data_IF_225928292567
#
_entry.id   IF_225928292567
#
_cell.length_a   1.000
_cell.length_b   1.000
_cell.length_c   1.000
_cell.angle_alpha   90.00
_cell.angle_beta   90.00
_cell.angle_gamma   90.00
#
_symmetry.space_group_name_H-M   'P 1'
#
loop_
_entity.id
_entity.type
_entity.pdbx_description
1 polymer ?
#
# COMPACT_ATOMS: atom_id res chain seq x y z
N UNK A 1 4.82 -0.13 28.55
CA UNK A 1 3.81 -1.53 28.24
C UNK A 1 3.91 -1.91 26.83
N UNK A 2 4.48 -3.28 26.56
CA UNK A 2 4.02 -3.24 25.06
C UNK A 2 2.74 -3.80 24.64
N UNK A 3 2.59 -2.97 23.30
CA UNK A 3 1.59 -3.22 22.87
C UNK A 3 0.96 -4.40 22.17
N UNK A 4 0.11 -4.68 21.77
CA UNK A 4 -0.33 -6.22 20.98
C UNK A 4 0.28 -6.01 20.05
N UNK A 5 1.10 -6.87 19.21
CA UNK A 5 1.27 -6.81 17.39
C UNK A 5 0.10 -7.01 17.07
N UNK A 6 -0.13 -6.64 15.56
CA UNK A 6 -1.38 -6.98 15.20
C UNK A 6 -0.43 -7.64 13.30
N UNK A 7 0.25 -6.99 13.17
CA UNK A 7 1.36 -7.34 12.35
C UNK A 7 2.20 -6.83 11.96
N UNK A 8 3.35 -7.61 11.16
CA UNK A 8 4.53 -7.61 10.73
C UNK A 8 4.56 -7.84 9.10
N UNK A 9 5.67 -6.81 8.42
CA UNK A 9 6.12 -6.67 6.66
C UNK A 9 6.08 -5.59 5.89
N UNK A 10 5.57 -5.49 4.98
CA UNK A 10 5.11 -4.86 4.45
C UNK A 10 4.25 -4.07 3.49
N UNK A 11 3.93 -2.59 3.45
CA UNK A 11 2.92 -2.20 2.66
C UNK A 11 2.94 -0.80 1.89
N UNK A 12 4.22 -1.14 0.47
CA UNK A 12 4.25 -0.31 -0.29
C UNK A 12 2.37 0.07 -0.84
N UNK A 13 2.66 1.55 -1.11
CA UNK A 13 1.68 2.08 -1.47
C UNK A 13 2.45 2.93 -3.38
N UNK A 14 1.14 2.51 -3.87
CA UNK A 14 1.35 3.72 -5.35
C UNK A 14 -0.03 4.21 -5.50
N UNK A 15 0.09 5.50 -5.92
CA UNK A 15 -1.53 6.58 -6.17
C UNK A 15 -1.08 7.32 -7.53
N UNK A 16 -1.53 7.25 -8.63
CA UNK A 16 -1.33 7.81 -9.70
C UNK A 16 -2.29 9.05 -9.96
N UNK A 17 -2.07 10.03 -10.18
CA UNK A 17 -3.11 11.14 -10.56
C UNK A 17 -3.37 11.18 -12.32
N UNK A 18 -4.46 11.69 -12.54
CA UNK A 18 -4.35 12.63 -14.21
C UNK A 18 -5.15 13.72 -13.98
N UNK A 19 -4.99 14.82 -14.54
CA UNK A 19 -6.19 16.19 -14.24
C UNK A 19 -6.24 16.16 -13.09
N UNK A 20 -5.71 16.12 -11.89
CA UNK A 20 -6.12 16.88 -10.81
C UNK A 20 -6.91 14.95 -9.63
N UNK A 21 -7.07 13.91 -11.10
CA UNK A 21 -8.31 13.17 -10.22
C UNK A 21 -7.08 12.14 -9.90
N UNK A 22 -7.46 11.43 -9.04
CA UNK A 22 -7.02 9.70 -8.91
C UNK A 22 -7.75 8.84 -9.52
N UNK A 23 -6.39 8.34 -10.23
CA UNK A 23 -6.53 7.07 -11.31
C UNK A 23 -7.12 5.42 -11.02
N UNK A 24 -5.77 5.27 -10.03
CA UNK A 24 -5.32 3.88 -9.47
C UNK A 24 -4.89 4.30 -7.58
N UNK A 25 -4.99 4.02 -6.76
CA UNK A 25 -4.12 3.06 -5.74
C UNK A 25 -4.16 1.96 -5.48
N UNK A 26 -2.87 1.48 -5.59
CA UNK A 26 -2.47 0.52 -5.26
C UNK A 26 -1.80 0.41 -3.86
N UNK A 27 -2.06 -0.69 -2.96
CA UNK A 27 -1.80 -1.02 -1.64
C UNK A 27 -1.05 -2.38 -1.65
N UNK A 28 0.31 -2.90 -2.03
CA UNK A 28 0.71 -4.25 -2.39
C UNK A 28 0.97 -4.39 -0.60
N UNK A 29 0.66 -5.76 -0.15
CA UNK A 29 1.08 -6.15 0.92
C UNK A 29 2.01 -7.55 1.17
N UNK A 30 2.75 -7.65 1.90
CA UNK A 30 3.95 -8.70 2.52
C UNK A 30 3.29 -8.79 3.81
N UNK A 31 2.67 -9.76 4.05
CA UNK A 31 2.50 -9.75 5.28
C UNK A 31 3.32 -11.03 5.88
N UNK A 32 4.52 -10.81 6.84
CA UNK A 32 5.50 -11.59 7.31
C UNK A 32 4.79 -12.48 8.77
N UNK A 33 3.71 -11.95 9.37
CA UNK A 33 3.19 -12.15 10.47
C UNK A 33 1.93 -11.26 10.48
N UNK A 34 0.52 -11.94 10.79
CA UNK A 34 -0.08 -11.55 11.15
C UNK A 34 -1.22 -12.14 13.05
N UNK A 35 -2.15 -11.42 13.23
CA UNK A 35 -3.33 -12.46 14.32
C UNK A 35 -4.19 -12.97 13.01
N UNK A 36 -4.31 -12.68 11.41
CA UNK A 36 -4.77 -13.61 10.49
C UNK A 36 -3.81 -14.51 9.29
N UNK A 37 -2.49 -14.58 10.28
CA UNK A 37 -2.04 -15.80 9.32
C UNK A 37 -1.12 -14.84 8.31
N UNK A 38 0.06 -15.20 7.39
CA UNK A 38 0.78 -14.43 6.66
C UNK A 38 0.09 -14.71 5.33
N UNK A 39 1.21 -13.95 4.50
CA UNK A 39 0.74 -14.04 3.07
C UNK A 39 0.98 -12.37 1.93
N UNK A 40 0.50 -12.62 0.90
CA UNK A 40 0.74 -11.06 0.37
C UNK A 40 -0.39 -11.10 -0.17
N UNK A 41 -1.11 -9.89 -0.49
CA UNK A 41 -2.43 -9.05 -0.90
C UNK A 41 -2.01 -7.60 -1.68
N UNK A 42 -2.73 -7.50 -2.49
CA UNK A 42 -2.67 -6.30 -3.54
C UNK A 42 -4.48 -6.01 -3.55
N UNK A 43 -4.31 -5.05 -2.46
CA UNK A 43 -5.44 -3.73 -2.40
C UNK A 43 -6.00 -3.06 -3.67
N UNK A 44 -6.13 -3.34 -4.54
CA UNK A 44 -6.31 -2.05 -6.18
C UNK A 44 -7.68 -1.18 -5.59
N UNK A 45 -7.59 0.04 -5.60
CA UNK A 45 -8.63 0.70 -6.16
C UNK A 45 -8.49 1.54 -7.68
N UNK A 46 -9.69 1.25 -8.58
CA UNK A 46 -9.31 2.07 -9.92
C UNK A 46 -10.67 2.00 -10.61
N UNK A 47 -11.12 3.22 -11.10
CA UNK A 47 -12.41 3.74 -11.61
C UNK A 47 -13.53 3.66 -10.69
N UNK A 48 -13.06 3.58 -9.75
CA UNK A 48 -14.36 3.32 -8.42
C UNK A 48 -14.50 2.21 -7.73
N UNK A 49 -13.69 1.13 -8.38
CA UNK A 49 -13.63 -0.06 -8.25
C UNK A 49 -12.91 -0.81 -6.97
N UNK A 50 -13.28 -1.53 -6.55
CA UNK A 50 -12.19 -2.16 -5.02
C UNK A 50 -12.03 -3.82 -5.90
N UNK A 51 -10.88 -3.61 -5.55
CA UNK A 51 -10.17 -5.47 -6.29
C UNK A 51 -9.11 -6.10 -5.27
N UNK A 52 -8.92 -7.26 -4.89
CA UNK A 52 -8.49 -7.65 -3.46
C UNK A 52 -7.65 -8.93 -4.18
N UNK A 53 -6.61 -9.27 -4.67
CA UNK A 53 -5.95 -10.37 -5.30
C UNK A 53 -4.82 -10.63 -4.14
N UNK A 54 -5.21 -12.04 -3.16
CA UNK A 54 -4.22 -12.62 -2.48
C UNK A 54 -4.13 -14.12 -2.44
N UNK A 55 -2.96 -14.70 -1.83
CA UNK A 55 -3.20 -16.05 -1.55
C UNK A 55 -3.96 -16.32 -0.08
N UNK A 56 -4.20 -15.76 0.84
CA UNK A 56 -5.01 -15.84 1.90
C UNK A 56 -6.50 -14.47 1.64
N UNK A 57 -7.60 -14.92 1.02
CA UNK A 57 -8.28 -14.30 0.62
C UNK A 57 -9.36 -13.57 2.27
N UNK A 58 -8.74 -14.09 3.46
CA UNK A 58 -9.60 -13.63 4.56
C UNK A 58 -8.50 -12.46 5.22
N UNK A 59 -7.30 -12.84 5.19
CA UNK A 59 -6.10 -12.00 5.29
C UNK A 59 -6.37 -10.71 4.16
N UNK A 60 -6.40 -10.67 3.15
CA UNK A 60 -6.57 -9.49 2.20
C UNK A 60 -7.86 -8.73 2.17
N UNK A 61 -8.99 -9.49 2.72
CA UNK A 61 -10.20 -9.08 2.85
C UNK A 61 -9.73 -8.31 4.43
N UNK A 62 -9.55 -8.59 5.50
CA UNK A 62 -8.81 -7.63 6.61
C UNK A 62 -7.87 -6.63 6.42
N UNK A 63 -7.13 -6.64 5.67
CA UNK A 63 -6.16 -5.68 5.18
C UNK A 63 -7.23 -4.26 4.39
N UNK A 64 -7.94 -4.74 3.42
CA UNK A 64 -8.53 -3.93 2.76
C UNK A 64 -9.59 -2.94 3.67
N UNK A 65 -10.31 -4.08 4.82
CA UNK A 65 -11.11 -3.57 5.76
C UNK A 65 -10.98 -2.82 6.82
N UNK A 66 -9.65 -3.35 7.49
CA UNK A 66 -9.67 -2.40 8.74
C UNK A 66 -8.12 -1.29 8.37
N UNK A 67 -7.51 -1.71 7.25
CA UNK A 67 -6.16 -0.99 7.33
C UNK A 67 -6.57 0.19 5.65
N UNK A 68 -6.37 -0.45 4.67
CA UNK A 68 -5.90 0.00 3.46
C UNK A 68 -7.04 1.71 3.35
N UNK A 69 -8.22 0.71 3.48
CA UNK A 69 -9.48 2.05 3.29
C UNK A 69 -9.43 2.97 4.26
N UNK A 70 -8.91 3.23 5.91
CA UNK A 70 -8.38 4.01 6.68
C UNK A 70 -7.37 5.01 6.37
N UNK A 71 -6.49 4.73 5.19
CA UNK A 71 -5.39 5.29 5.33
C UNK A 71 -5.47 6.88 4.51
N UNK A 72 -4.78 7.70 4.84
CA UNK A 72 -4.99 8.75 3.97
C UNK A 72 -4.61 9.23 2.52
N UNK A 73 -4.12 7.96 1.91
CA UNK A 73 -4.22 7.66 0.62
C UNK A 73 -5.56 7.33 -0.10
N UNK A 74 -6.22 6.50 0.86
CA UNK A 74 -7.94 6.04 0.27
C UNK A 74 -8.43 7.27 0.23
N UNK A 75 -8.36 8.80 1.42
CA UNK A 75 -9.23 9.30 1.50
C UNK A 75 -10.16 10.17 0.18
N UNK A 76 -11.32 9.92 0.34
CA UNK A 76 -11.68 10.62 -0.25
C UNK A 76 -12.29 9.67 -1.90
N UNK A 77 -11.86 8.40 -2.06
CA UNK A 77 -11.85 7.67 -2.87
C UNK A 77 -13.62 6.66 -2.51
N UNK A 78 -14.68 6.88 -3.77
CA UNK A 78 -15.85 5.48 -3.36
C UNK A 78 -15.14 4.21 -2.89
N UNK A 79 -15.49 3.58 -1.86
CA UNK A 79 -15.23 2.74 -1.71
C UNK A 79 -15.87 1.31 -1.29
N UNK A 80 -16.49 0.57 -2.64
CA UNK A 80 -17.46 -0.28 -2.63
C UNK A 80 -17.14 -1.48 -1.75
N UNK A 81 -18.39 -2.57 -1.68
CA UNK A 81 -17.92 -4.03 -1.60
C UNK A 81 -16.50 -4.31 -2.51
N UNK A 82 -15.37 -5.27 -2.35
CA UNK A 82 -14.45 -5.36 -2.84
C UNK A 82 -14.53 -6.86 -3.50
N UNK A 83 -14.54 -6.50 -5.06
CA UNK A 83 -14.30 -8.07 -5.51
C UNK A 83 -13.13 -8.86 -4.96
N UNK A 84 -13.04 -10.11 -4.54
CA UNK A 84 -11.87 -10.92 -4.45
C UNK A 84 -11.67 -11.95 -4.84
N UNK A 85 -10.30 -11.86 -5.19
CA UNK A 85 -9.90 -13.08 -5.61
C UNK A 85 -8.51 -13.82 -5.26
N UNK A 86 -8.53 -15.69 -5.23
CA UNK A 86 -7.57 -16.42 -4.75
C UNK A 86 -6.46 -16.24 -5.78
N UNK A 87 -5.84 -15.71 -5.65
CA UNK A 87 -4.93 -15.30 -6.74
C UNK A 87 -3.48 -14.43 -5.77
N UNK A 88 -2.17 -15.47 -5.89
CA UNK A 88 -1.15 -14.87 -5.50
C UNK A 88 -0.24 -13.47 -5.97
N UNK A 89 -0.20 -12.96 -4.68
CA UNK A 89 1.02 -11.88 -5.72
C UNK A 89 2.65 -12.16 -5.21
N UNK A 90 3.37 -12.00 -6.35
CA UNK A 90 4.68 -11.87 -6.39
C UNK A 90 4.73 -10.60 -5.88
N UNK A 91 5.80 -10.36 -4.80
CA UNK A 91 5.77 -8.71 -4.40
C UNK A 91 7.87 -8.95 -4.20
N UNK A 92 8.09 -8.17 -4.44
CA UNK A 92 9.56 -7.55 -4.41
C UNK A 92 10.11 -6.38 -4.30
N UNK A 93 10.00 -5.87 -2.49
CA UNK A 93 10.06 -4.57 -1.97
C UNK A 93 11.68 -4.36 -2.07
N UNK A 94 12.86 -3.69 -2.78
CA UNK A 94 13.87 -3.14 -2.14
C UNK A 94 13.38 -1.66 -2.07
N UNK A 95 14.07 -0.87 -0.43
CA UNK A 95 14.67 0.08 -0.48
C UNK A 95 15.70 0.89 -1.45
N UNK A 96 16.58 0.29 -1.66
CA UNK A 96 17.47 0.95 -2.88
C UNK A 96 16.96 1.13 -4.36
N UNK A 97 15.86 0.09 -4.87
CA UNK A 97 15.76 -0.09 -6.50
C UNK A 97 14.32 0.59 -6.74
N UNK A 98 13.21 -0.13 -5.61
CA UNK A 98 11.59 0.22 -5.93
C UNK A 98 10.98 -1.06 -5.29
N UNK A 99 10.00 -0.90 -5.97
CA UNK A 99 8.62 -2.12 -5.52
C UNK A 99 8.26 -2.46 -7.13
N UNK A 100 7.78 -3.81 -7.03
CA UNK A 100 7.37 -4.76 -8.16
C UNK A 100 6.64 -5.60 -7.58
N UNK A 101 4.78 -5.54 -7.83
CA UNK A 101 4.05 -6.68 -7.44
C UNK A 101 3.59 -7.30 -9.05
N UNK A 102 3.17 -8.34 -8.72
CA UNK A 102 2.31 -9.01 -10.04
C UNK A 102 0.77 -9.70 -9.20
N UNK A 103 0.28 -9.43 -9.85
CA UNK A 103 -1.27 -10.39 -9.26
C UNK A 103 -2.06 -10.58 -10.56
N UNK A 104 -2.33 -11.77 -11.08
CA UNK A 104 -3.43 -12.04 -11.83
C UNK A 104 -3.11 -11.36 -13.39
N UNK A 105 -3.67 -9.97 -13.61
CA UNK A 105 -3.48 -9.11 -14.76
C UNK A 105 -3.27 -8.01 -14.52
N UNK A 106 -3.13 -7.97 -13.24
CA UNK A 106 -2.35 -6.43 -12.46
C UNK A 106 -0.47 -6.59 -12.33
N UNK A 107 -0.23 -5.41 -12.62
CA UNK A 107 1.52 -4.99 -12.35
C UNK A 107 1.27 -3.74 -12.06
N UNK A 108 2.26 -3.56 -10.57
CA UNK A 108 2.31 -2.79 -9.81
C UNK A 108 4.12 -2.33 -9.80
N UNK A 109 5.04 -0.93 -10.66
CA UNK A 109 6.34 -0.52 -10.50
C UNK A 109 6.09 0.19 -9.74
N UNK A 110 7.21 0.61 -8.86
CA UNK A 110 7.85 2.20 -8.58
C UNK A 110 8.81 2.01 -8.57
N UNK A 111 9.57 3.39 -9.04
CA UNK A 111 11.10 3.51 -9.19
C UNK A 111 11.61 4.59 -8.57
N UNK A 112 13.07 4.78 -8.55
CA UNK A 112 13.80 5.82 -8.21
C UNK A 112 13.56 6.31 -6.45
N UNK A 113 14.29 5.94 -5.75
CA UNK A 113 14.00 6.58 -4.29
C UNK A 113 15.03 7.62 -4.45
N UNK A 114 13.89 8.26 -3.65
CA UNK A 114 14.23 10.00 -3.33
C UNK A 114 14.81 10.09 -2.12
N UNK A 115 14.71 9.01 -1.58
CA UNK A 115 15.67 9.40 0.22
C UNK A 115 14.49 8.06 1.17
N UNK A 116 15.18 7.69 2.25
CA UNK A 116 14.97 6.98 2.96
C UNK A 116 14.53 7.54 4.40
N UNK A 117 13.61 6.81 5.53
CA UNK A 117 13.00 7.48 6.46
C UNK A 117 12.60 6.62 7.19
N UNK A 118 12.38 6.57 8.58
CA UNK A 118 11.79 6.03 9.81
C UNK A 118 10.90 6.77 9.87
N UNK A 119 9.69 6.44 10.24
CA UNK A 119 8.11 6.66 10.36
C UNK A 119 8.09 5.78 11.66
N UNK A 120 7.47 6.82 12.73
CA UNK A 120 6.70 5.54 13.94
C UNK A 120 5.93 6.73 14.76
N UNK A 121 4.47 6.56 15.35
CA UNK A 121 3.69 6.98 16.04
C UNK A 121 3.22 5.67 16.98
N UNK A 122 2.30 6.32 17.63
CA UNK A 122 1.27 5.37 18.64
C UNK A 122 0.00 6.07 18.34
N UNK A 123 -0.49 6.72 17.43
CA UNK A 123 -1.65 7.49 17.32
C UNK A 123 -2.19 7.27 15.60
N UNK A 124 -1.76 6.68 14.78
CA UNK A 124 -2.14 6.25 13.53
C UNK A 124 -3.71 5.70 13.62
N UNK A 125 -4.79 6.58 13.29
CA UNK A 125 -5.96 6.18 13.24
C UNK A 125 -6.32 5.40 12.46
N UNK A 126 -6.53 4.07 12.46
CA UNK A 126 -7.49 3.59 11.44
C UNK A 126 -9.25 3.17 12.32
N UNK A 127 -10.07 3.86 11.13
CA UNK A 127 -11.46 3.76 11.37
C UNK A 127 -11.31 4.89 12.96
N UNK A 128 -11.21 5.99 13.08
CA UNK A 128 -10.58 6.76 14.57
C UNK A 128 -10.54 6.17 16.02
N UNK A 129 -9.75 4.78 15.65
CA UNK A 129 -8.99 4.36 16.79
C UNK A 129 -7.53 4.38 16.22
N UNK A 130 -7.01 4.81 17.56
CA UNK A 130 -5.58 4.65 17.65
C UNK A 130 -4.99 3.51 17.54
N UNK A 131 -3.70 3.14 16.54
CA UNK A 131 -3.05 2.19 16.27
C UNK A 131 -1.37 2.62 16.05
N UNK A 132 -0.44 1.71 16.80
CA UNK A 132 0.79 2.26 16.64
C UNK A 132 1.74 1.76 15.15
N UNK A 133 1.93 2.35 14.93
CA UNK A 133 2.70 2.25 13.45
C UNK A 133 4.07 2.66 13.49
N UNK A 134 5.14 1.40 13.07
CA UNK A 134 6.52 1.67 12.46
C UNK A 134 6.74 1.08 11.44
N UNK A 135 7.80 1.91 10.44
CA UNK A 135 8.24 1.97 9.15
C UNK A 135 9.35 2.05 8.80
N UNK A 136 9.98 1.89 7.91
CA UNK A 136 10.92 2.23 6.77
C UNK A 136 10.26 2.63 5.60
N UNK A 137 10.51 4.11 5.15
CA UNK A 137 9.67 4.31 3.96
C UNK A 137 10.97 4.54 2.68
N UNK A 138 10.71 4.60 1.94
CA UNK A 138 11.42 5.59 0.43
C UNK A 138 9.77 5.90 -0.14
N UNK A 139 10.22 6.88 -0.34
CA UNK A 139 9.55 7.70 -1.61
C UNK A 139 10.07 7.47 -2.81
N UNK A 140 9.20 7.56 -4.06
CA UNK A 140 9.28 6.66 -5.67
C UNK A 140 9.49 7.82 -6.53
N UNK A 141 9.96 8.27 -7.53
CA UNK A 141 10.24 9.29 -8.41
C UNK A 141 9.31 9.16 -9.11
N UNK A 142 8.91 7.72 -9.99
CA UNK A 142 8.00 6.82 -10.96
C UNK A 142 7.52 6.23 -10.38
N UNK A 143 5.91 5.51 -10.75
CA UNK A 143 5.48 4.45 -10.45
C UNK A 143 4.12 4.41 -12.10
N UNK A 144 3.88 3.11 -12.04
CA UNK A 144 2.82 2.51 -12.72
C UNK A 144 2.22 1.62 -12.62
N UNK A 145 0.86 1.68 -13.40
CA UNK A 145 -0.04 0.26 -12.80
C UNK A 145 -0.14 0.13 -13.98
N UNK A 146 -0.56 -1.52 -14.39
CA UNK A 146 -0.79 -2.20 -15.87
C UNK A 146 -2.10 -3.00 -14.99
N UNK A 147 -3.60 -2.65 -16.04
CA UNK A 147 -4.15 -3.77 -15.82
C UNK A 147 -4.90 -4.48 -16.87
N UNK A 148 -5.05 -5.75 -17.04
CA UNK A 148 -5.26 -6.67 -18.08
C UNK A 148 -4.71 -5.72 -19.03
N UNK A 149 -3.43 -5.73 -19.14
CA UNK A 149 -2.33 -5.55 -20.36
C UNK A 149 -2.12 -4.01 -20.70
N UNK A 150 -3.38 -3.03 -19.88
CA UNK A 150 -3.04 -1.54 -20.73
C UNK A 150 -2.81 -0.65 -19.17
N UNK A 151 -1.68 0.23 -19.37
CA UNK A 151 -1.06 0.94 -18.65
C UNK A 151 -2.22 1.79 -18.45
N UNK A 152 -2.76 2.10 -16.94
CA UNK A 152 -3.59 2.72 -16.24
C UNK A 152 -3.19 4.32 -15.90
N UNK A 153 -3.51 5.44 -16.92
CA UNK A 153 -3.06 6.55 -17.14
C UNK A 153 -2.91 7.36 -15.55
N UNK A 154 -2.07 8.62 -16.02
CA UNK A 154 -1.13 9.32 -14.62
C UNK A 154 -0.24 9.08 -14.12
N UNK A 155 0.39 10.65 -13.24
CA UNK A 155 1.50 10.06 -12.52
C UNK A 155 1.60 10.05 -10.77
N UNK A 156 2.54 9.63 -10.36
CA UNK A 156 2.76 10.06 -9.01
C UNK A 156 2.76 11.47 -9.26
N UNK A 157 2.09 12.00 -7.46
CA UNK A 157 2.69 13.34 -7.20
C UNK A 157 3.89 13.50 -5.92
N UNK A 158 4.58 14.54 -6.11
CA UNK A 158 5.53 14.80 -5.64
C UNK A 158 5.53 16.25 -5.29
N UNK A 159 5.86 16.09 -3.86
CA UNK A 159 5.65 17.66 -2.86
C UNK A 159 7.11 17.38 -1.97
N UNK A 160 7.23 18.47 -1.01
CA UNK A 160 8.42 18.38 -0.17
C UNK A 160 9.54 19.07 -0.87
N UNK A 161 10.74 18.93 -0.02
CA UNK A 161 12.32 19.78 -0.81
C UNK A 161 12.94 17.89 -0.52
N UNK A 162 14.05 18.61 -1.18
CA UNK A 162 15.24 17.71 -1.27
C UNK A 162 15.81 16.82 -0.10
N UNK A 163 15.87 18.04 1.20
CA UNK A 163 15.96 16.57 2.41
C UNK A 163 14.64 16.07 2.94
N UNK A 164 13.16 16.47 2.76
CA UNK A 164 12.21 15.76 3.20
C UNK A 164 11.40 15.24 1.65
N UNK A 165 11.58 14.45 0.68
CA UNK A 165 10.66 14.49 -0.26
C UNK A 165 9.38 13.92 0.24
N UNK A 166 8.36 14.04 -0.45
CA UNK A 166 6.88 13.09 -0.13
C UNK A 166 7.00 12.90 -1.79
N UNK A 167 6.27 11.78 -2.01
CA UNK A 167 5.67 11.20 -3.13
C UNK A 167 4.27 10.65 -2.79
N UNK A 168 3.14 10.05 -3.70
CA UNK A 168 2.31 9.52 -3.65
C UNK A 168 2.36 8.20 -3.92
N UNK A 169 3.71 7.84 -4.59
CA UNK A 169 3.98 6.28 -4.20
C UNK A 169 5.57 5.97 -3.71
N UNK A 170 5.43 5.02 -2.81
CA UNK A 170 6.50 4.75 -2.06
C UNK A 170 6.86 3.47 -1.77
N UNK A 171 7.64 2.57 -1.54
CA UNK A 171 8.20 1.87 -0.80
C UNK A 171 8.01 1.94 1.16
N UNK A 172 7.80 0.49 1.65
CA UNK A 172 8.49 0.34 2.62
C UNK A 172 8.59 -0.69 3.36
N UNK A 173 9.37 -0.94 4.34
CA UNK A 173 9.42 -2.27 4.92
C UNK A 173 9.92 -2.52 6.29
N UNK A 174 10.01 -3.32 6.94
CA UNK A 174 9.97 -3.34 8.35
C UNK A 174 8.71 -2.68 9.34
N UNK A 175 7.61 -2.65 8.58
CA UNK A 175 6.60 -2.24 9.33
C UNK A 175 5.66 -2.89 9.68
N UNK A 176 5.42 -2.76 11.02
CA UNK A 176 4.79 -2.93 12.48
C UNK A 176 3.85 -2.22 12.66
N UNK A 177 2.73 -3.09 13.19
CA UNK A 177 1.31 -2.49 13.32
C UNK A 177 1.22 -3.31 14.62
N UNK A 178 0.55 -2.13 16.13
CA UNK A 178 0.29 -2.80 17.57
C UNK A 178 -1.05 -2.13 17.93
N UNK A 179 -1.69 -2.47 18.74
CA UNK A 179 -2.50 -1.75 19.62
C UNK A 179 -1.49 -1.01 20.44
N UNK A 180 -1.82 0.14 21.22
CA UNK A 180 -1.41 1.21 22.01
C UNK A 180 -1.69 0.75 23.30
#
# INVERSE_FOLDING_TARGET
>A
MSGDVLLVGANPIVRLFEAGRVTVLASVWRVDWSVRGNGTALVLWHDGAVRLLGDNPDLARWLCRDFTRHFPEAAGLPWNEPDVENTPVEVSVNLAEGVRAKAGDVTVEAHGPLGHRRFSTEDFRLAGRPHGLSLVSAPMAEAGVTVAGRAVPGAVRREGDRNRPVSSAFATEAETWWLP
#
